data_IF_217958442534
#
_entry.id   IF_217958442534
#
_cell.length_a   1.000
_cell.length_b   1.000
_cell.length_c   1.000
_cell.angle_alpha   90.00
_cell.angle_beta   90.00
_cell.angle_gamma   90.00
#
_symmetry.space_group_name_H-M   'P 1'
#
loop_
_entity.id
_entity.type
_entity.pdbx_description
1 polymer ?
#
# COMPACT_ATOMS: atom_id res chain seq x y z
N UNK A 1 -5.98 -3.73 -1.00
CA UNK A 1 -4.70 -3.36 -1.45
C UNK A 1 -4.40 -3.78 -2.88
N UNK A 2 -5.10 -5.79 -2.67
CA UNK A 2 -4.83 -6.03 -4.59
C UNK A 2 -5.51 -5.34 -5.41
N UNK A 3 -6.73 -4.73 -5.42
CA UNK A 3 -7.45 -4.00 -6.70
C UNK A 3 -6.57 -2.90 -6.93
N UNK A 4 -6.40 -2.19 -5.79
CA UNK A 4 -5.12 -0.89 -5.99
C UNK A 4 -3.98 -1.17 -6.43
N UNK A 5 -3.61 -1.84 -6.39
CA UNK A 5 -1.86 -2.53 -6.88
C UNK A 5 -2.56 -2.51 -8.25
N UNK A 6 -3.20 -3.07 -8.97
CA UNK A 6 -3.73 -3.84 -10.73
C UNK A 6 -4.56 -2.90 -11.27
N UNK A 7 -4.47 -1.69 -10.76
CA UNK A 7 -5.03 -0.20 -11.16
C UNK A 7 -3.98 0.46 -11.35
N UNK A 8 -2.56 0.69 -10.92
CA UNK A 8 -1.26 1.23 -11.09
C UNK A 8 -0.97 1.07 -12.40
N UNK A 9 -0.24 2.43 -13.22
CA UNK A 9 0.60 2.36 -13.76
C UNK A 9 1.87 1.41 -13.71
N UNK A 10 2.86 0.76 -14.40
CA UNK A 10 4.07 0.04 -14.87
C UNK A 10 5.12 1.29 -13.57
N UNK A 11 4.60 2.34 -14.69
CA UNK A 11 5.62 3.53 -14.11
C UNK A 11 4.98 3.59 -12.71
N UNK A 12 4.32 3.91 -12.35
CA UNK A 12 3.56 4.07 -10.78
C UNK A 12 4.65 3.21 -10.03
N UNK A 13 4.01 1.94 -10.39
CA UNK A 13 4.66 0.58 -9.60
C UNK A 13 6.32 0.70 -9.18
N UNK A 14 7.04 1.35 -10.18
CA UNK A 14 8.71 1.21 -10.33
C UNK A 14 8.96 2.05 -9.47
N UNK A 15 7.61 3.24 -9.56
CA UNK A 15 8.29 4.56 -8.62
C UNK A 15 8.21 3.66 -6.88
N UNK A 16 7.11 3.25 -6.78
CA UNK A 16 7.00 2.41 -5.31
C UNK A 16 7.48 1.80 -4.14
N UNK A 17 7.96 0.76 -5.75
CA UNK A 17 8.82 -0.63 -5.31
C UNK A 17 10.21 -0.27 -6.20
N UNK A 18 10.60 0.65 -6.81
CA UNK A 18 12.21 0.59 -7.04
C UNK A 18 12.53 -0.67 -7.74
N UNK A 19 11.52 -1.23 -8.68
CA UNK A 19 11.19 -2.14 -9.16
C UNK A 19 10.17 -2.71 -9.92
N UNK A 20 10.39 -2.98 -10.92
CA UNK A 20 9.46 -3.54 -12.21
C UNK A 20 8.51 -4.99 -11.53
N UNK A 21 8.04 -4.95 -10.69
CA UNK A 21 6.72 -5.91 -10.14
C UNK A 21 5.65 -6.00 -10.67
N UNK A 22 5.75 -7.31 -11.66
CA UNK A 22 4.28 -7.39 -12.70
C UNK A 22 2.73 -7.82 -12.01
N UNK A 23 3.35 -8.58 -10.99
CA UNK A 23 2.44 -9.14 -9.62
C UNK A 23 2.86 -8.92 -8.23
N UNK A 24 1.76 -8.39 -7.87
CA UNK A 24 2.25 -8.60 -5.97
C UNK A 24 2.00 -9.77 -5.47
N UNK A 25 2.95 -10.98 -5.05
CA UNK A 25 2.60 -11.54 -4.26
C UNK A 25 1.35 -11.32 -2.51
N UNK A 26 0.84 -12.58 -2.07
CA UNK A 26 -0.09 -13.29 -1.29
C UNK A 26 0.86 -12.50 -0.09
N UNK A 27 1.80 -13.17 0.36
CA UNK A 27 2.66 -12.63 1.24
C UNK A 27 2.72 -11.23 1.40
N UNK A 28 3.83 -10.37 0.78
CA UNK A 28 3.77 -9.42 0.84
C UNK A 28 2.73 -8.04 0.48
N UNK A 29 1.82 -9.01 -0.03
CA UNK A 29 0.64 -7.49 0.18
C UNK A 29 -0.18 -7.88 1.90
N UNK A 30 -0.09 -8.95 2.58
CA UNK A 30 0.14 -8.77 4.02
C UNK A 30 0.10 -7.54 4.74
N UNK A 31 1.28 -7.31 4.62
CA UNK A 31 2.23 -6.06 5.15
C UNK A 31 1.41 -4.63 5.18
N UNK A 32 0.81 -4.81 3.91
CA UNK A 32 0.06 -3.35 3.17
C UNK A 32 -1.41 -3.15 3.79
N UNK A 33 -2.03 -4.62 4.76
CA UNK A 33 -3.03 -4.69 4.91
C UNK A 33 -2.93 -5.08 6.69
N UNK A 34 -2.07 -5.00 7.24
CA UNK A 34 -1.77 -5.34 8.77
C UNK A 34 -1.42 -4.21 9.21
N UNK A 35 -1.61 -3.44 9.89
CA UNK A 35 -0.82 -1.89 10.14
C UNK A 35 -1.30 -1.90 11.94
N UNK A 36 -0.50 -1.75 12.54
CA UNK A 36 -0.31 -1.36 14.18
C UNK A 36 -0.44 0.25 14.52
N UNK A 37 -0.48 0.76 13.74
CA UNK A 37 -0.57 2.42 14.30
C UNK A 37 0.98 2.89 15.10
N UNK A 38 1.87 1.62 15.13
CA UNK A 38 2.82 2.17 16.36
C UNK A 38 4.14 2.06 16.31
N UNK A 39 4.45 1.33 14.74
CA UNK A 39 5.23 1.04 14.18
C UNK A 39 5.06 1.43 12.24
N UNK A 40 3.70 0.80 11.93
CA UNK A 40 3.12 1.05 10.85
C UNK A 40 1.77 2.28 10.67
N UNK A 41 1.73 2.99 9.24
CA UNK A 41 0.43 3.64 9.68
C UNK A 41 0.80 3.85 8.47
N UNK A 42 -0.74 3.32 7.58
CA UNK A 42 -0.97 4.29 5.93
C UNK A 42 -2.08 5.03 6.26
N UNK A 43 -2.12 6.08 5.67
CA UNK A 43 -3.43 7.03 5.20
C UNK A 43 -3.98 6.49 3.87
N UNK A 44 -4.98 6.35 3.97
CA UNK A 44 -5.80 5.76 2.32
C UNK A 44 -6.54 7.14 1.66
N UNK A 45 -6.76 7.32 0.60
CA UNK A 45 -7.56 8.32 -0.02
C UNK A 45 -8.78 7.32 -0.55
N UNK A 46 -10.18 7.88 0.03
CA UNK A 46 -11.21 7.16 -0.52
C UNK A 46 -12.33 7.99 -1.30
N UNK A 47 -12.81 7.33 -1.86
CA UNK A 47 -13.87 8.15 -2.89
C UNK A 47 -15.18 6.92 -2.81
N UNK A 48 -16.40 8.01 -2.90
CA UNK A 48 -17.29 7.59 -2.92
C UNK A 48 -17.95 7.93 -1.02
N UNK A 49 -19.24 7.35 -0.81
CA UNK A 49 -19.98 7.92 0.07
C UNK A 49 -19.15 7.01 1.44
N UNK A 50 -19.74 7.40 2.57
CA UNK A 50 -19.13 6.31 3.80
C UNK A 50 -19.74 5.16 3.76
N UNK A 51 -18.94 4.47 4.21
CA UNK A 51 -18.95 2.67 4.35
C UNK A 51 -18.91 2.20 2.67
N UNK A 52 -18.93 2.68 1.72
CA UNK A 52 -18.77 2.27 0.37
C UNK A 52 -17.77 2.10 -0.80
N UNK A 53 -16.73 3.86 0.34
CA UNK A 53 -15.65 4.22 -0.22
C UNK A 53 -14.89 3.37 -1.09
N UNK A 54 -14.08 3.60 -1.91
CA UNK A 54 -13.55 2.99 -2.69
C UNK A 54 -11.50 3.31 -2.49
N UNK A 55 -10.97 2.62 -2.14
CA UNK A 55 -9.40 3.00 -1.72
C UNK A 55 -8.84 3.36 -3.12
N UNK A 56 -8.60 4.48 -3.54
CA UNK A 56 -7.49 4.88 -4.76
C UNK A 56 -6.54 5.57 -4.32
N UNK A 57 -6.11 5.59 -3.36
CA UNK A 57 -4.48 6.40 -2.91
C UNK A 57 -4.08 5.51 -1.38
N UNK A 58 -2.75 5.38 -1.54
CA UNK A 58 -2.02 5.17 0.21
C UNK A 58 -0.51 5.84 0.04
N UNK A 59 -0.95 6.35 1.27
CA UNK A 59 0.62 6.75 1.75
C UNK A 59 0.75 5.63 2.97
N UNK A 60 1.98 5.60 3.17
CA UNK A 60 2.47 4.67 4.36
C UNK A 60 3.82 5.38 5.12
N UNK A 61 3.69 5.19 6.21
CA UNK A 61 4.86 5.62 7.46
C UNK A 61 4.98 4.27 8.19
N UNK A 62 6.50 3.85 7.96
CA UNK A 62 7.25 2.73 8.23
C UNK A 62 8.54 2.86 9.17
N UNK A 63 8.50 2.39 10.59
CA UNK A 63 8.92 3.06 11.58
C UNK A 63 10.01 1.54 11.71
N UNK A 64 11.04 1.80 10.89
CA UNK A 64 12.00 0.35 11.04
C UNK A 64 12.61 0.30 12.62
N UNK A 65 12.34 -1.15 12.77
CA UNK A 65 13.49 -0.55 13.70
C UNK A 65 14.68 -1.41 13.72
N UNK A 66 15.50 -0.57 14.60
CA UNK A 66 17.14 -0.53 14.59
C UNK A 66 17.91 -0.91 13.88
N UNK A 67 18.58 -0.23 13.06
CA UNK A 67 20.00 -0.63 12.44
C UNK A 67 21.11 -0.22 12.90
N UNK A 68 21.13 -0.43 14.17
CA UNK A 68 21.93 -0.79 15.18
C UNK A 68 21.86 -1.95 16.16
#
# INVERSE_FOLDING_TARGET
MRRLFYRFSDKAVYYRYFSPIKTMPHAKMQEYVNIDYSKTMSIVGLMGEPGEGRIIAEGRYVRLHNLL
#
